data_IF_114099921834
#
_entry.id   IF_114099921834
#
_cell.length_a   1.000
_cell.length_b   1.000
_cell.length_c   1.000
_cell.angle_alpha   90.00
_cell.angle_beta   90.00
_cell.angle_gamma   90.00
#
_symmetry.space_group_name_H-M   'P 1'
#
loop_
_entity.id
_entity.type
_entity.pdbx_description
1 polymer ?
#
# COMPACT_ATOMS: atom_id res chain seq x y z
N UNK A 1 -10.08 -43.26 42.65
CA UNK A 1 -11.06 -43.84 43.53
C UNK A 1 -10.64 -42.89 44.46
N UNK A 2 -11.27 -41.96 45.15
CA UNK A 2 -11.98 -41.45 47.02
C UNK A 2 -11.08 -40.83 47.74
N UNK A 3 -11.41 -39.71 47.99
CA UNK A 3 -10.96 -38.60 49.57
C UNK A 3 -11.84 -39.22 50.33
N UNK A 4 -11.64 -39.36 51.69
CA UNK A 4 -11.69 -38.28 52.41
C UNK A 4 -10.91 -38.11 53.53
N UNK A 5 -10.72 -37.06 54.22
CA UNK A 5 -11.21 -36.11 55.13
C UNK A 5 -9.94 -35.44 55.96
N UNK A 6 -10.94 -34.63 56.93
CA UNK A 6 -10.23 -34.30 58.02
C UNK A 6 -8.95 -33.85 58.44
N UNK A 7 -8.97 -32.20 58.66
CA UNK A 7 -8.45 -31.44 59.62
C UNK A 7 -8.98 -30.32 60.47
N UNK A 8 -9.57 -30.47 61.78
CA UNK A 8 -10.24 -29.51 62.77
C UNK A 8 -9.52 -28.23 62.86
N UNK A 9 -10.33 -27.39 62.94
CA UNK A 9 -10.24 -25.58 63.93
C UNK A 9 -9.64 -26.03 65.41
N UNK A 10 -8.63 -25.27 65.83
CA UNK A 10 -8.56 -24.74 66.89
C UNK A 10 -8.99 -23.05 67.09
N UNK A 11 -9.35 -22.75 67.78
CA UNK A 11 -9.54 -21.12 68.50
C UNK A 11 -8.99 -19.90 67.85
N UNK A 12 -9.61 -18.82 67.58
CA UNK A 12 -10.79 -17.99 68.63
C UNK A 12 -12.14 -17.29 68.42
N UNK A 13 -12.71 -17.04 69.44
CA UNK A 13 -14.07 -16.16 69.77
C UNK A 13 -13.98 -14.66 68.74
N UNK A 14 -15.00 -14.29 68.13
CA UNK A 14 -16.22 -13.63 67.65
C UNK A 14 -16.01 -12.32 68.56
N UNK A 15 -16.54 -11.38 68.56
CA UNK A 15 -17.05 -9.75 68.58
C UNK A 15 -18.05 -9.09 67.83
N UNK A 16 -19.13 -8.61 68.12
CA UNK A 16 -20.35 -8.44 67.07
C UNK A 16 -19.78 -7.28 66.96
N UNK A 17 -20.41 -6.91 65.45
CA UNK A 17 -20.42 -5.47 64.66
C UNK A 17 -21.52 -4.55 65.96
N UNK A 18 -20.53 -3.27 66.48
CA UNK A 18 -21.72 -2.42 67.04
C UNK A 18 -21.77 -1.37 65.79
N UNK A 19 -23.25 -1.21 65.40
CA UNK A 19 -23.67 -0.38 64.90
C UNK A 19 -23.39 1.35 65.64
N UNK A 20 -22.38 1.73 64.54
CA UNK A 20 -22.12 3.48 64.60
C UNK A 20 -22.89 3.65 64.31
N UNK A 21 -23.90 5.26 64.73
CA UNK A 21 -24.79 6.06 63.70
C UNK A 21 -23.89 6.45 62.78
N UNK A 22 -24.70 7.01 61.67
CA UNK A 22 -24.42 8.20 61.15
C UNK A 22 -24.17 9.60 61.34
N UNK A 23 -23.13 9.81 61.89
CA UNK A 23 -22.94 11.46 61.77
C UNK A 23 -22.62 12.08 60.60
N UNK A 24 -23.49 12.74 59.99
CA UNK A 24 -23.49 13.60 58.38
C UNK A 24 -22.16 14.31 58.90
N UNK A 25 -21.03 14.14 58.35
CA UNK A 25 -20.30 14.93 58.00
C UNK A 25 -20.18 15.02 56.47
N UNK A 26 -20.66 16.53 55.66
CA UNK A 26 -20.75 16.57 54.42
C UNK A 26 -19.69 15.99 53.15
N UNK A 27 -19.82 15.43 52.52
CA UNK A 27 -18.62 15.17 51.93
C UNK A 27 -18.09 16.45 51.06
N UNK A 28 -17.12 16.94 51.37
CA UNK A 28 -16.61 18.45 50.07
C UNK A 28 -17.35 17.88 48.45
N UNK A 29 -17.69 19.19 48.56
CA UNK A 29 -18.00 19.07 46.66
C UNK A 29 -16.65 18.99 45.90
N UNK A 30 -16.47 18.07 44.81
CA UNK A 30 -15.00 18.24 44.43
C UNK A 30 -15.65 18.59 42.67
N UNK A 31 -16.27 20.51 43.10
CA UNK A 31 -16.00 20.94 42.25
C UNK A 31 -15.19 21.59 41.36
N UNK A 32 -14.24 21.23 40.44
CA UNK A 32 -13.24 21.74 39.80
C UNK A 32 -11.72 21.19 40.38
N UNK A 33 -11.32 20.14 39.90
CA UNK A 33 -10.35 19.58 40.05
C UNK A 33 -9.88 19.37 38.46
N UNK A 34 -10.16 20.23 37.88
CA UNK A 34 -9.09 19.95 36.36
C UNK A 34 -7.70 19.82 36.04
N UNK A 35 -7.86 18.67 35.68
CA UNK A 35 -6.17 17.87 35.29
C UNK A 35 -5.77 18.93 34.50
N UNK A 36 -4.63 19.66 34.66
CA UNK A 36 -3.83 20.29 33.77
C UNK A 36 -3.80 19.25 32.41
N UNK A 37 -4.55 20.00 31.43
CA UNK A 37 -3.88 19.02 30.21
C UNK A 37 -2.83 20.18 29.87
N UNK A 38 -1.70 18.94 29.65
CA UNK A 38 -0.20 19.87 28.80
C UNK A 38 -0.90 20.64 27.93
N UNK A 39 0.42 21.71 27.28
CA UNK A 39 0.38 22.31 26.35
C UNK A 39 -0.17 21.66 25.01
N UNK A 40 -1.36 22.13 24.25
CA UNK A 40 -1.44 21.19 22.94
C UNK A 40 -0.43 21.70 22.22
N UNK A 41 0.66 20.96 22.09
CA UNK A 41 1.96 20.67 20.82
C UNK A 41 0.99 21.24 19.54
N UNK A 42 1.75 21.40 18.62
CA UNK A 42 1.00 21.80 16.85
C UNK A 42 0.81 20.25 16.71
N UNK A 43 0.12 19.71 15.62
CA UNK A 43 -0.25 18.39 15.32
C UNK A 43 1.19 17.62 14.72
N UNK A 44 2.21 17.27 14.91
CA UNK A 44 3.49 16.80 14.49
C UNK A 44 2.53 16.22 13.24
N UNK A 45 3.22 16.11 12.04
CA UNK A 45 3.31 15.08 11.24
C UNK A 45 3.10 14.20 11.31
N UNK A 46 1.84 13.35 10.61
CA UNK A 46 1.69 12.01 11.27
C UNK A 46 2.82 11.10 11.23
N UNK A 47 4.10 10.58 12.32
CA UNK A 47 4.90 10.25 12.35
C UNK A 47 4.84 8.34 11.48
N UNK A 48 5.28 8.06 10.23
CA UNK A 48 4.79 7.03 9.78
C UNK A 48 5.13 5.97 10.78
N UNK A 49 4.64 4.74 11.49
CA UNK A 49 5.23 4.52 12.31
C UNK A 49 5.78 3.73 11.91
N UNK A 50 6.72 3.42 12.88
CA UNK A 50 8.12 2.54 12.22
C UNK A 50 7.63 1.11 11.82
N UNK A 51 7.81 0.27 10.46
CA UNK A 51 8.30 -0.68 10.21
C UNK A 51 9.04 -2.13 10.99
N UNK A 52 8.06 -2.32 12.27
CA UNK A 52 9.33 -2.97 13.17
C UNK A 52 8.09 -4.58 13.46
N UNK A 53 9.14 -5.58 13.69
CA UNK A 53 8.81 -7.07 13.66
C UNK A 53 8.49 -7.53 12.27
N UNK A 54 9.24 -6.92 11.53
CA UNK A 54 9.18 -7.43 9.72
C UNK A 54 10.75 -7.42 9.07
N UNK A 55 11.09 -7.81 9.83
CA UNK A 55 12.98 -7.73 9.61
C UNK A 55 13.51 -9.22 8.89
N UNK A 56 12.15 -10.33 8.94
CA UNK A 56 12.65 -11.45 8.32
C UNK A 56 11.85 -11.29 6.60
N UNK A 57 10.66 -10.34 6.91
CA UNK A 57 10.79 -10.01 4.91
C UNK A 57 11.34 -8.95 4.05
N UNK A 58 11.74 -8.16 5.07
CA UNK A 58 13.25 -7.18 4.92
C UNK A 58 14.03 -7.53 4.04
N UNK A 59 14.60 -8.91 4.95
CA UNK A 59 15.97 -9.61 4.74
C UNK A 59 15.64 -10.49 3.71
N UNK A 60 14.24 -10.87 3.24
CA UNK A 60 14.36 -11.74 2.32
C UNK A 60 14.23 -10.78 0.87
N UNK A 61 13.41 -9.77 1.21
CA UNK A 61 13.75 -8.90 -0.01
C UNK A 61 14.93 -8.24 -0.50
N UNK A 62 15.89 -8.15 0.75
CA UNK A 62 17.30 -7.33 0.61
C UNK A 62 18.17 -8.92 -0.08
N UNK A 63 17.85 -10.48 0.32
CA UNK A 63 18.62 -11.74 -0.49
C UNK A 63 18.31 -11.43 -1.85
N UNK A 64 16.83 -11.05 -2.19
CA UNK A 64 16.41 -11.41 -3.89
C UNK A 64 16.98 -10.26 -4.43
N UNK A 65 17.18 -8.76 -3.68
CA UNK A 65 18.20 -7.71 -4.40
C UNK A 65 19.23 -8.52 -4.44
N UNK A 66 20.15 -8.57 -4.06
CA UNK A 66 21.59 -9.48 -3.91
C UNK A 66 21.94 -10.11 -5.10
N UNK A 67 20.52 -11.53 -4.93
CA UNK A 67 20.62 -12.19 -5.77
C UNK A 67 20.40 -11.21 -7.46
N UNK A 68 20.12 -10.80 -7.37
CA UNK A 68 19.14 -10.24 -8.77
C UNK A 68 20.38 -9.72 -8.99
N UNK A 69 21.35 -9.19 -8.63
CA UNK A 69 22.61 -8.19 -9.21
C UNK A 69 23.78 -9.18 -9.68
N UNK A 70 23.51 -10.78 -8.99
CA UNK A 70 24.38 -11.69 -9.74
C UNK A 70 23.40 -12.61 -10.76
N UNK A 71 22.72 -12.57 -10.60
CA UNK A 71 22.06 -13.82 -10.93
C UNK A 71 20.64 -13.45 -12.26
N UNK A 72 20.53 -12.42 -12.42
CA UNK A 72 19.54 -11.64 -13.57
C UNK A 72 18.03 -11.30 -12.40
N UNK A 73 17.25 -11.32 -13.40
CA UNK A 73 15.54 -10.69 -12.98
C UNK A 73 15.14 -11.47 -11.58
N UNK A 74 15.03 -11.08 -10.95
CA UNK A 74 14.33 -11.79 -9.97
C UNK A 74 12.57 -11.14 -9.37
N UNK A 75 11.67 -11.91 -9.49
CA UNK A 75 10.24 -11.15 -9.21
C UNK A 75 10.44 -11.82 -7.12
N UNK A 76 10.25 -10.76 -6.51
CA UNK A 76 9.55 -10.78 -5.44
C UNK A 76 7.91 -10.71 -5.18
N UNK A 77 7.54 -11.63 -4.58
CA UNK A 77 5.64 -11.54 -4.87
C UNK A 77 5.19 -11.23 -3.06
N UNK A 78 4.69 -10.05 -2.40
CA UNK A 78 4.44 -9.85 -1.35
C UNK A 78 3.01 -9.98 -1.15
N UNK A 79 2.35 -10.94 -0.75
CA UNK A 79 1.38 -11.34 -0.73
C UNK A 79 0.94 -11.43 1.05
N UNK A 80 -0.48 -11.18 1.13
CA UNK A 80 -1.10 -10.44 2.39
C UNK A 80 -2.62 -10.24 2.41
N UNK A 81 -2.86 -10.37 3.35
CA UNK A 81 -4.26 -9.44 3.47
C UNK A 81 -4.36 -7.95 3.51
N UNK A 82 -5.13 -6.98 3.15
CA UNK A 82 -5.30 -5.44 3.26
C UNK A 82 -4.86 -5.38 4.89
N UNK A 83 -4.23 -4.44 5.20
CA UNK A 83 -3.77 -3.34 6.30
C UNK A 83 -2.81 -4.60 7.39
N UNK A 84 -2.55 -5.43 6.48
CA UNK A 84 -1.08 -5.88 7.55
C UNK A 84 -0.26 -5.37 7.39
N UNK A 85 0.16 -4.53 6.52
CA UNK A 85 1.29 -3.41 6.77
C UNK A 85 2.19 -3.64 5.28
N UNK A 86 1.76 -4.02 4.33
CA UNK A 86 2.78 -4.60 2.84
C UNK A 86 3.30 -3.52 2.42
N UNK A 87 2.53 -2.12 2.54
CA UNK A 87 2.68 -0.61 1.77
C UNK A 87 3.77 0.22 2.91
N UNK A 88 3.48 -0.75 3.94
CA UNK A 88 5.38 -0.26 5.17
C UNK A 88 6.25 -1.02 4.60
N UNK A 89 6.00 -2.42 4.76
CA UNK A 89 7.17 -3.02 4.25
C UNK A 89 7.95 -2.97 3.24
N UNK A 90 7.39 -2.20 2.01
CA UNK A 90 8.11 -1.72 0.72
C UNK A 90 8.99 -0.56 0.98
N UNK A 91 7.80 0.73 1.73
CA UNK A 91 8.39 1.54 1.39
C UNK A 91 9.40 1.61 2.68
N UNK A 92 9.92 1.15 3.61
CA UNK A 92 11.19 1.05 4.61
C UNK A 92 12.13 -0.17 3.22
N UNK A 93 11.54 -0.67 2.38
CA UNK A 93 12.60 -1.44 1.82
C UNK A 93 13.24 -0.33 1.09
N UNK A 94 12.15 0.17 0.24
CA UNK A 94 12.89 1.48 -0.85
C UNK A 94 13.38 2.32 0.00
N UNK A 95 13.64 2.45 1.15
CA UNK A 95 14.21 3.61 2.26
C UNK A 95 15.25 3.08 2.40
N UNK A 96 15.46 2.00 2.40
CA UNK A 96 17.03 1.12 2.95
C UNK A 96 18.07 0.99 1.12
N UNK A 97 16.95 0.95 0.17
CA UNK A 97 18.18 0.71 -1.10
C UNK A 97 18.08 2.37 -1.43
N UNK A 98 17.87 3.36 -0.96
CA UNK A 98 18.12 4.46 -1.56
C UNK A 98 19.26 4.98 -0.42
N UNK A 99 19.27 4.47 0.84
CA UNK A 99 20.33 5.14 1.41
C UNK A 99 21.42 4.27 0.97
N UNK A 100 21.47 3.35 0.31
CA UNK A 100 22.46 2.67 0.29
C UNK A 100 22.88 3.12 -1.37
N UNK A 101 22.38 3.79 -2.12
CA UNK A 101 22.04 4.46 -3.49
C UNK A 101 21.67 3.70 -4.42
N UNK A 102 21.40 2.74 -3.88
CA UNK A 102 20.23 2.34 -5.08
C UNK A 102 18.88 2.52 -5.68
N UNK A 103 19.04 2.29 -7.37
CA UNK A 103 17.84 2.70 -8.10
C UNK A 103 16.47 2.77 -7.26
N UNK A 104 15.90 2.84 -7.01
CA UNK A 104 14.11 2.61 -7.03
C UNK A 104 13.31 3.19 -8.10
N UNK A 105 12.48 2.14 -8.87
CA UNK A 105 11.29 2.96 -9.68
C UNK A 105 10.08 2.09 -9.18
N UNK A 106 9.32 3.16 -9.40
CA UNK A 106 7.58 2.84 -8.55
C UNK A 106 6.77 2.65 -9.72
N UNK A 107 5.50 2.06 -9.86
CA UNK A 107 4.81 2.36 -10.38
C UNK A 107 3.36 1.31 -9.45
N UNK A 108 1.89 2.23 -9.94
CA UNK A 108 1.04 1.60 -8.91
C UNK A 108 -0.01 1.50 -9.97
N UNK A 109 -0.58 0.00 -10.12
CA UNK A 109 -2.18 -0.74 -10.70
C UNK A 109 -3.23 0.09 -10.10
N UNK A 110 -3.72 0.87 -11.57
CA UNK A 110 -5.05 1.84 -11.51
C UNK A 110 -5.60 0.99 -12.50
N UNK A 111 -7.02 0.64 -12.15
CA UNK A 111 -8.14 0.54 -13.49
C UNK A 111 -8.37 1.39 -14.25
N UNK A 112 -8.24 1.14 -15.36
CA UNK A 112 -8.55 1.56 -16.75
C UNK A 112 -7.48 2.54 -17.31
N UNK A 113 -6.43 2.55 -16.33
CA UNK A 113 -4.57 2.65 -17.04
C UNK A 113 -4.15 1.43 -17.39
N UNK A 114 -4.28 0.88 -19.26
CA UNK A 114 -3.20 0.57 -19.36
C UNK A 114 -1.85 0.81 -19.23
N UNK A 115 -1.39 -0.30 -18.98
CA UNK A 115 0.77 -0.41 -18.47
C UNK A 115 0.68 0.66 -17.77
N UNK A 116 -0.62 1.25 -16.94
CA UNK A 116 -0.41 2.41 -16.09
C UNK A 116 0.78 2.38 -14.94
N UNK A 117 1.41 1.44 -14.48
CA UNK A 117 2.42 0.92 -13.54
C UNK A 117 3.73 1.54 -14.19
N UNK A 118 4.07 1.11 -15.45
CA UNK A 118 5.09 1.15 -16.55
C UNK A 118 5.07 2.29 -17.17
N UNK A 119 4.04 3.42 -17.13
CA UNK A 119 4.40 4.67 -17.47
C UNK A 119 5.49 5.34 -16.07
N UNK A 120 5.36 5.00 -14.91
CA UNK A 120 5.54 5.90 -14.16
C UNK A 120 7.00 4.92 -13.85
N UNK A 121 6.81 4.19 -13.82
CA UNK A 121 8.48 3.28 -13.77
C UNK A 121 9.17 3.80 -15.10
N UNK A 122 8.78 4.12 -16.56
CA UNK A 122 9.18 4.30 -17.67
C UNK A 122 9.78 5.88 -17.52
N UNK A 123 9.02 6.95 -16.84
CA UNK A 123 9.32 8.16 -16.44
C UNK A 123 10.71 8.27 -15.41
N UNK A 124 10.23 7.66 -14.62
CA UNK A 124 11.29 7.36 -13.54
C UNK A 124 13.05 7.33 -13.85
N UNK A 125 12.70 6.05 -14.96
CA UNK A 125 13.79 5.66 -15.55
C UNK A 125 14.55 6.76 -16.49
N UNK A 126 13.73 7.12 -16.97
CA UNK A 126 14.23 8.17 -17.90
C UNK A 126 14.83 9.59 -17.64
N UNK A 127 14.29 9.50 -16.51
CA UNK A 127 14.65 10.56 -15.14
C UNK A 127 16.01 10.38 -14.46
N UNK A 128 16.39 9.28 -14.20
CA UNK A 128 17.11 8.10 -13.61
C UNK A 128 18.47 8.69 -14.73
N UNK A 129 18.16 8.49 -15.75
CA UNK A 129 19.44 8.47 -16.70
C UNK A 129 19.64 9.50 -17.55
N UNK A 130 18.91 10.98 -17.43
CA UNK A 130 19.72 12.07 -17.49
C UNK A 130 20.12 12.78 -16.23
N UNK A 131 19.59 12.51 -14.94
CA UNK A 131 20.30 13.01 -13.84
C UNK A 131 22.05 12.59 -14.04
N UNK A 132 22.12 11.48 -14.36
CA UNK A 132 23.30 10.46 -14.03
C UNK A 132 24.15 11.11 -15.59
N UNK A 133 23.09 11.90 -16.52
CA UNK A 133 24.21 12.66 -17.92
C UNK A 133 24.37 11.24 -19.47
N UNK A 134 23.42 10.33 -18.97
CA UNK A 134 23.49 8.82 -19.62
C UNK A 134 22.07 8.78 -20.78
N UNK A 135 22.81 9.65 -22.14
CA UNK A 135 21.68 9.43 -23.04
C UNK A 135 20.98 7.95 -23.43
N UNK A 136 20.09 7.94 -23.77
CA UNK A 136 19.52 6.48 -23.91
C UNK A 136 19.52 5.84 -25.24
N UNK A 137 20.43 4.81 -25.35
CA UNK A 137 20.86 4.52 -26.96
C UNK A 137 19.51 3.61 -27.92
N UNK A 138 18.24 4.27 -27.19
CA UNK A 138 17.48 3.60 -28.44
C UNK A 138 16.67 4.90 -28.38
N UNK A 139 15.88 4.52 -30.14
CA UNK A 139 14.66 5.80 -30.16
C UNK A 139 13.25 5.48 -29.42
N UNK A 140 13.22 6.79 -28.71
CA UNK A 140 11.85 6.91 -27.93
C UNK A 140 10.83 7.07 -28.71
N UNK A 141 11.19 7.45 -29.84
CA UNK A 141 9.45 6.98 -30.71
C UNK A 141 8.89 5.45 -30.49
N UNK A 142 9.56 4.50 -29.91
CA UNK A 142 8.64 3.30 -29.81
C UNK A 142 7.79 3.40 -28.22
N UNK A 143 7.74 4.29 -27.37
CA UNK A 143 7.31 4.59 -26.43
C UNK A 143 6.40 5.74 -26.83
N UNK A 144 6.04 6.68 -27.76
CA UNK A 144 5.57 8.03 -28.01
C UNK A 144 4.65 7.53 -28.99
N UNK A 145 3.33 7.87 -28.83
CA UNK A 145 2.31 8.42 -29.78
C UNK A 145 3.19 9.01 -31.12
N UNK A 146 2.14 7.51 -32.63
CA UNK A 146 2.26 8.06 -33.97
C UNK A 146 1.99 9.93 -33.75
N UNK A 147 1.15 10.13 -33.13
CA UNK A 147 0.65 11.52 -33.71
C UNK A 147 1.24 12.57 -33.02
N UNK A 148 2.33 12.28 -31.97
CA UNK A 148 3.27 12.72 -31.23
C UNK A 148 2.25 13.43 -30.12
N UNK A 149 0.83 12.96 -29.92
CA UNK A 149 0.03 13.82 -29.46
C UNK A 149 0.02 13.26 -27.70
N UNK A 150 0.87 12.29 -27.19
CA UNK A 150 1.19 11.99 -25.69
C UNK A 150 2.73 11.30 -25.79
N UNK A 151 3.78 11.38 -24.65
CA UNK A 151 4.75 10.62 -24.74
C UNK A 151 4.76 9.73 -24.51
N UNK A 152 3.55 8.49 -24.06
CA UNK A 152 3.60 7.40 -24.30
C UNK A 152 2.26 6.83 -25.22
N UNK A 153 2.27 6.39 -25.79
CA UNK A 153 0.85 6.07 -26.88
C UNK A 153 -0.16 4.99 -26.32
N UNK A 154 0.41 4.38 -25.57
CA UNK A 154 -0.63 3.97 -24.35
C UNK A 154 -1.69 4.28 -23.28
N UNK A 155 -1.17 5.78 -23.49
CA UNK A 155 -2.50 6.39 -23.11
C UNK A 155 -3.12 7.26 -23.53
N UNK A 156 -3.74 6.71 -25.18
CA UNK A 156 -4.51 6.87 -25.86
C UNK A 156 -5.51 6.06 -24.90
N UNK A 157 -6.37 6.12 -24.36
CA UNK A 157 -7.65 5.61 -23.66
C UNK A 157 -8.74 6.26 -24.73
N UNK A 158 -9.11 4.58 -25.75
CA UNK A 158 -9.62 4.49 -26.82
C UNK A 158 -10.95 5.81 -27.11
N UNK A 159 -10.49 6.00 -28.25
CA UNK A 159 -11.41 7.24 -29.25
C UNK A 159 -10.58 8.11 -30.05
N UNK A 160 -9.76 7.86 -31.08
CA UNK A 160 -9.63 8.90 -32.31
C UNK A 160 -10.47 7.96 -33.57
N UNK A 161 -11.79 8.18 -33.90
CA UNK A 161 -11.98 8.14 -35.13
C UNK A 161 -11.48 8.79 -35.90
N UNK A 162 -10.74 8.85 -36.91
CA UNK A 162 -9.69 9.68 -37.66
C UNK A 162 -8.62 9.07 -38.60
N UNK A 163 -9.12 8.84 -39.70
CA UNK A 163 -9.11 8.81 -41.49
C UNK A 163 -7.19 8.22 -41.21
N UNK A 164 -6.98 6.83 -41.06
CA UNK A 164 -5.85 6.53 -41.89
C UNK A 164 -6.55 5.13 -42.93
N UNK A 165 -5.91 4.99 -44.17
CA UNK A 165 -6.47 3.93 -44.79
C UNK A 165 -6.97 2.53 -44.07
N UNK A 166 -7.77 1.89 -44.43
CA UNK A 166 -7.51 0.78 -43.23
C UNK A 166 -6.92 -0.54 -44.27
N UNK A 167 -5.74 -0.64 -43.03
CA UNK A 167 -5.48 -1.76 -43.44
C UNK A 167 -6.10 -2.83 -43.87
N UNK A 168 -6.10 -4.51 -44.26
CA UNK A 168 -6.68 -5.48 -43.82
C UNK A 168 -6.64 -5.32 -42.56
N UNK A 169 -7.48 -6.64 -41.99
CA UNK A 169 -7.93 -6.91 -40.40
C UNK A 169 -6.41 -7.42 -39.75
N UNK A 170 -6.00 -8.09 -40.62
CA UNK A 170 -4.77 -9.15 -40.89
C UNK A 170 -3.48 -7.89 -40.53
N UNK A 171 -3.48 -6.65 -41.32
CA UNK A 171 -2.49 -5.84 -41.12
C UNK A 171 -2.54 -5.08 -40.01
N UNK A 172 -3.71 -4.82 -39.71
CA UNK A 172 -3.95 -4.29 -38.41
C UNK A 172 -3.34 -4.70 -37.29
N UNK A 173 -4.01 -6.43 -37.07
CA UNK A 173 -3.34 -6.89 -35.86
C UNK A 173 -2.03 -7.22 -35.87
N UNK A 174 -1.25 -7.74 -37.27
CA UNK A 174 -0.30 -7.46 -37.47
C UNK A 174 0.73 -6.60 -36.70
N UNK A 175 0.25 -5.14 -37.04
CA UNK A 175 1.28 -3.81 -36.96
C UNK A 175 0.68 -3.93 -35.17
N UNK A 176 -0.46 -3.99 -34.59
CA UNK A 176 -0.57 -3.96 -33.04
C UNK A 176 0.40 -4.66 -32.36
N UNK A 177 0.29 -6.07 -32.94
CA UNK A 177 1.53 -7.13 -32.24
C UNK A 177 3.11 -6.44 -32.13
N UNK A 178 3.45 -5.72 -33.37
CA UNK A 178 4.83 -5.77 -33.45
C UNK A 178 4.81 -4.04 -32.93
N UNK A 179 4.04 -3.11 -32.72
CA UNK A 179 4.24 -1.88 -31.30
C UNK A 179 4.15 -2.38 -30.38
N UNK A 180 3.35 -3.59 -30.04
CA UNK A 180 3.61 -4.36 -28.61
C UNK A 180 4.59 -4.90 -28.54
N UNK A 181 5.40 -5.30 -29.29
CA UNK A 181 7.05 -6.50 -29.21
C UNK A 181 7.90 -4.84 -28.61
N UNK A 182 8.07 -3.73 -29.85
CA UNK A 182 8.72 -2.79 -30.14
C UNK A 182 8.46 -2.13 -28.35
N UNK A 183 7.49 -1.81 -27.84
CA UNK A 183 7.63 -1.28 -26.52
C UNK A 183 8.11 -2.14 -25.48
N UNK A 184 7.64 -3.41 -25.48
CA UNK A 184 8.07 -4.77 -24.66
C UNK A 184 9.49 -4.41 -24.37
N UNK A 185 10.79 -4.52 -25.76
CA UNK A 185 11.78 -4.43 -26.22
C UNK A 185 12.47 -2.96 -26.07
N UNK A 186 11.65 -2.12 -25.95
CA UNK A 186 12.34 -0.71 -25.34
C UNK A 186 12.12 -0.44 -24.01
N UNK A 187 11.06 -0.71 -23.34
CA UNK A 187 11.47 -0.64 -21.82
C UNK A 187 12.15 -1.82 -21.71
N UNK A 188 12.12 -2.92 -21.81
CA UNK A 188 13.40 -3.90 -21.88
C UNK A 188 14.65 -3.13 -21.77
N UNK A 189 15.43 -2.35 -22.68
CA UNK A 189 16.79 -1.78 -23.46
C UNK A 189 16.37 -0.34 -22.24
N UNK A 190 15.46 -0.12 -21.69
CA UNK A 190 15.95 0.91 -20.72
C UNK A 190 16.23 0.57 -19.35
N UNK A 191 15.25 -0.22 -18.85
CA UNK A 191 15.90 -1.18 -17.72
C UNK A 191 17.30 -1.59 -17.85
N UNK A 192 17.67 -2.13 -18.79
CA UNK A 192 19.32 -2.56 -19.22
C UNK A 192 20.06 -1.44 -18.65
N UNK A 193 19.62 -0.47 -19.24
CA UNK A 193 20.77 0.74 -19.53
C UNK A 193 20.61 0.97 -17.88
N UNK A 194 19.90 1.15 -17.00
CA UNK A 194 19.53 1.26 -16.08
C UNK A 194 20.66 0.37 -15.00
N UNK A 195 20.31 -0.62 -15.33
CA UNK A 195 21.01 -1.64 -14.56
C UNK A 195 22.55 -1.72 -15.20
N UNK A 196 22.80 -1.10 -15.96
CA UNK A 196 24.20 -1.06 -16.64
C UNK A 196 24.83 -0.11 -15.59
N UNK A 197 24.04 0.59 -15.20
CA UNK A 197 24.58 1.72 -14.23
C UNK A 197 25.01 0.48 -12.55
N UNK A 198 23.35 0.87 -12.40
CA UNK A 198 23.05 0.83 -11.35
C UNK A 198 21.81 -0.12 -11.26
N UNK A 199 21.62 -1.68 -10.78
CA UNK A 199 20.36 -2.54 -10.75
C UNK A 199 19.40 -2.24 -10.48
N UNK A 200 18.00 -1.76 -10.57
CA UNK A 200 16.91 -1.07 -10.20
C UNK A 200 16.23 -1.84 -9.20
N UNK A 201 15.57 -1.94 -8.37
CA UNK A 201 14.72 -2.46 -7.43
C UNK A 201 13.25 -2.06 -8.79
N UNK A 202 12.15 -2.52 -9.19
CA UNK A 202 11.38 -2.39 -9.95
C UNK A 202 9.93 -2.77 -9.14
N UNK A 203 9.53 -1.41 -8.21
CA UNK A 203 8.15 -2.06 -6.86
C UNK A 203 6.86 -1.41 -7.80
N UNK A 204 6.10 -2.60 -8.09
CA UNK A 204 4.83 -2.75 -8.29
C UNK A 204 3.84 -2.79 -7.87
N UNK A 205 2.69 -1.57 -6.83
CA UNK A 205 1.47 -1.89 -5.69
C UNK A 205 0.74 -2.30 -6.87
N UNK A 206 -0.35 -3.05 -5.94
CA UNK A 206 -1.92 -3.90 -6.41
C UNK A 206 -1.72 -4.26 -7.19
N UNK A 207 -0.59 -5.43 -7.58
CA UNK A 207 -0.22 -6.13 -8.81
C UNK A 207 -1.55 -7.04 -9.12
N UNK A 208 -2.85 -7.30 -8.31
CA UNK A 208 -3.91 -7.94 -7.69
C UNK A 208 -5.08 -7.14 -9.38
N UNK A 209 -4.62 -5.79 -9.02
CA UNK A 209 -5.70 -4.50 -9.98
C UNK A 209 -5.23 -4.47 -11.34
N UNK A 210 -3.89 -5.15 -11.72
CA UNK A 210 -3.08 -4.94 -12.84
C UNK A 210 -3.90 -5.63 -13.95
N UNK A 211 -3.40 -4.62 -15.40
CA UNK A 211 -4.36 -5.09 -16.70
C UNK A 211 -3.52 -6.71 -17.52
N UNK A 212 -4.11 -6.74 -18.16
CA UNK A 212 -3.19 -7.96 -18.84
C UNK A 212 -2.60 -7.37 -19.59
N UNK A 213 -2.26 -6.40 -20.00
CA UNK A 213 -0.93 -5.73 -21.08
C UNK A 213 0.11 -5.24 -20.09
N UNK A 214 -0.12 -5.36 -18.73
CA UNK A 214 1.17 -5.02 -17.44
C UNK A 214 1.08 -6.20 -17.08
N UNK A 215 0.52 -7.45 -16.74
CA UNK A 215 1.11 -8.64 -16.59
C UNK A 215 1.62 -9.49 -17.87
N UNK A 216 1.45 -9.25 -18.77
CA UNK A 216 2.35 -9.55 -20.29
C UNK A 216 3.58 -9.22 -20.30
N UNK A 217 3.27 -7.88 -20.20
CA UNK A 217 5.11 -6.89 -19.95
C UNK A 217 5.36 -7.57 -18.90
N UNK A 218 5.36 -7.97 -17.78
CA UNK A 218 5.82 -8.39 -16.42
C UNK A 218 6.82 -9.94 -16.37
N UNK A 219 5.58 -10.37 -17.68
CA UNK A 219 6.08 -11.70 -17.74
C UNK A 219 7.39 -11.42 -18.96
N UNK A 220 6.98 -11.15 -19.80
CA UNK A 220 8.21 -10.76 -20.65
C UNK A 220 9.26 -10.63 -20.00
N UNK A 221 9.01 -9.30 -19.35
CA UNK A 221 10.53 -8.65 -18.92
C UNK A 221 11.26 -9.87 -17.55
N UNK A 222 10.64 -10.82 -17.15
CA UNK A 222 10.75 -11.89 -16.35
C UNK A 222 11.43 -13.08 -17.00
N UNK A 223 10.98 -13.60 -18.04
CA UNK A 223 11.19 -14.41 -18.56
C UNK A 223 12.38 -14.69 -20.26
N UNK A 224 13.56 -14.29 -19.39
CA UNK A 224 14.70 -14.85 -19.83
C UNK A 224 15.04 -14.78 -21.73
N UNK A 225 14.22 -14.26 -22.62
CA UNK A 225 13.94 -14.50 -23.91
C UNK A 225 13.36 -15.54 -24.59
N UNK A 226 12.15 -16.23 -23.31
CA UNK A 226 11.51 -17.45 -23.50
C UNK A 226 9.94 -17.26 -23.20
N UNK A 227 9.47 -15.91 -23.57
CA UNK A 227 8.10 -15.99 -23.71
C UNK A 227 7.01 -16.76 -24.80
N UNK A 228 6.19 -16.15 -24.64
CA UNK A 228 5.21 -16.96 -25.69
C UNK A 228 5.38 -15.94 -27.02
N UNK A 229 5.78 -14.65 -27.23
CA UNK A 229 6.06 -13.80 -27.81
C UNK A 229 7.91 -13.44 -28.42
N UNK A 230 8.65 -14.52 -27.61
CA UNK A 230 10.05 -13.58 -28.03
C UNK A 230 10.71 -14.95 -29.03
N UNK A 231 9.53 -15.38 -29.87
CA UNK A 231 10.79 -16.24 -30.59
C UNK A 231 11.77 -15.35 -31.70
N UNK A 232 11.99 -14.42 -31.62
CA UNK A 232 12.65 -13.55 -32.60
C UNK A 232 13.50 -12.25 -31.53
N UNK A 233 13.47 -12.71 -30.42
CA UNK A 233 14.28 -11.82 -29.04
C UNK A 233 15.28 -12.24 -29.33
N UNK A 234 16.82 -11.34 -29.14
CA UNK A 234 17.74 -12.39 -29.59
C UNK A 234 18.04 -12.38 -27.30
N UNK A 235 18.37 -13.48 -27.14
CA UNK A 235 18.76 -13.96 -25.72
C UNK A 235 19.48 -13.48 -25.43
N UNK A 236 21.12 -12.16 -25.62
CA UNK A 236 21.82 -12.17 -25.35
C UNK A 236 22.36 -10.85 -24.25
N UNK A 237 20.88 -10.43 -23.26
CA UNK A 237 21.13 -9.37 -22.58
C UNK A 237 20.12 -10.11 -21.15
N UNK A 238 20.72 -10.17 -20.27
CA UNK A 238 19.87 -10.63 -19.30
C UNK A 238 19.76 -9.15 -18.23
N UNK A 239 18.95 -9.29 -17.69
CA UNK A 239 17.94 -8.21 -17.22
C UNK A 239 18.46 -8.06 -15.12
N UNK A 240 19.50 -7.15 -15.18
CA UNK A 240 19.61 -7.67 -14.10
C UNK A 240 18.56 -6.40 -12.99
N UNK A 241 17.40 -6.93 -12.36
CA UNK A 241 16.32 -6.07 -11.64
C UNK A 241 16.07 -7.44 -10.70
N UNK A 242 15.45 -6.36 -9.46
CA UNK A 242 14.64 -7.27 -8.77
C UNK A 242 13.09 -6.26 -8.76
N UNK A 243 12.03 -7.00 -9.15
CA UNK A 243 10.45 -7.14 -9.75
C UNK A 243 10.00 -6.94 -8.37
N UNK A 244 9.04 -6.06 -7.32
CA UNK A 244 8.58 -6.25 -6.30
C UNK A 244 6.83 -6.19 -6.38
N UNK A 245 6.45 -7.07 -6.70
CA UNK A 245 4.75 -6.68 -6.90
C UNK A 245 3.81 -7.03 -5.73
N UNK A 246 3.21 -6.14 -4.66
CA UNK A 246 2.00 -6.48 -3.64
C UNK A 246 0.98 -7.18 -4.64
N UNK A 247 0.29 -7.99 -3.85
CA UNK A 247 -0.44 -8.62 -4.14
C UNK A 247 -1.53 -8.89 -2.66
N UNK A 248 -2.72 -8.97 -2.92
CA UNK A 248 -3.69 -9.11 -2.22
C UNK A 248 -4.61 -10.49 -1.96
N UNK A 249 -4.28 -10.71 -0.87
CA UNK A 249 -4.72 -12.90 -0.59
C UNK A 249 -6.28 -12.33 -0.23
N UNK A 250 -6.83 -11.65 -0.01
CA UNK A 250 -8.47 -11.71 0.27
C UNK A 250 -8.98 -11.24 -1.36
N UNK A 251 -8.26 -10.91 -2.19
CA UNK A 251 -8.75 -10.49 -3.75
C UNK A 251 -9.19 -12.07 -4.31
N UNK A 252 -10.41 -12.82 -4.12
CA UNK A 252 -10.71 -13.87 -5.24
C UNK A 252 -11.24 -13.26 -5.84
N UNK A 253 -10.84 -11.99 -6.86
CA UNK A 253 -11.74 -11.95 -8.04
C UNK A 253 -10.50 -11.78 -9.08
N UNK A 254 -10.66 -12.67 -10.53
CA UNK A 254 -10.16 -12.79 -11.42
C UNK A 254 -8.67 -12.50 -11.97
N UNK A 255 -7.78 -12.38 -11.25
CA UNK A 255 -6.44 -12.36 -11.45
C UNK A 255 -5.68 -13.88 -10.89
N UNK A 256 -6.81 -14.65 -10.90
CA UNK A 256 -5.83 -16.04 -10.23
C UNK A 256 -5.03 -17.10 -11.03
N UNK A 257 -5.41 -16.91 -13.01
CA UNK A 257 -4.81 -17.84 -13.40
C UNK A 257 -3.64 -16.60 -14.26
N UNK A 258 -3.37 -15.33 -14.36
CA UNK A 258 -2.58 -14.73 -14.52
C UNK A 258 -1.16 -14.44 -14.08
N UNK A 259 -1.83 -13.97 -12.74
CA UNK A 259 -1.07 -14.06 -10.93
C UNK A 259 -0.16 -15.86 -11.16
N UNK A 260 -1.17 -16.66 -11.32
CA UNK A 260 -1.02 -17.99 -10.62
C UNK A 260 0.71 -18.18 -12.27
N UNK A 261 0.64 -17.84 -13.32
CA UNK A 261 1.60 -17.79 -14.07
C UNK A 261 3.15 -17.01 -13.76
N UNK A 262 3.00 -16.09 -12.67
CA UNK A 262 3.91 -15.41 -12.77
C UNK A 262 4.49 -15.81 -11.08
N UNK A 263 3.63 -16.65 -10.81
CA UNK A 263 4.15 -17.59 -9.18
C UNK A 263 5.14 -18.93 -9.94
N UNK A 264 5.11 -19.08 -10.96
CA UNK A 264 5.33 -20.47 -11.65
C UNK A 264 6.97 -19.62 -12.18
N UNK A 265 7.09 -19.01 -13.13
CA UNK A 265 8.28 -18.74 -13.02
C UNK A 265 9.83 -18.87 -12.71
N UNK A 266 10.25 -18.96 -12.94
CA UNK A 266 12.00 -19.41 -11.93
C UNK A 266 12.36 -17.98 -11.80
N UNK A 267 13.12 -17.64 -11.19
CA UNK A 267 13.55 -16.40 -10.25
C UNK A 267 12.32 -15.99 -9.67
N UNK A 268 10.93 -16.27 -9.27
CA UNK A 268 9.81 -15.81 -8.43
C UNK A 268 9.89 -16.22 -6.97
N UNK A 269 9.87 -15.38 -6.25
CA UNK A 269 9.77 -15.93 -4.82
C UNK A 269 9.13 -14.80 -3.58
N UNK A 270 7.63 -16.12 -3.34
CA UNK A 270 6.59 -15.51 -2.57
C UNK A 270 7.13 -15.30 -1.19
N UNK A 271 6.49 -14.02 -0.75
CA UNK A 271 6.85 -13.47 1.02
C UNK A 271 5.47 -13.34 1.47
N UNK A 272 4.80 -14.37 2.01
CA UNK A 272 3.68 -13.97 3.13
C UNK A 272 3.60 -13.21 3.77
N UNK A 273 2.90 -11.84 4.29
CA UNK A 273 3.27 -10.89 5.17
C UNK A 273 1.70 -11.63 6.22
N UNK A 274 1.94 -11.94 7.28
CA UNK A 274 0.83 -12.39 7.66
C UNK A 274 0.43 -11.70 8.71
N UNK A 275 -0.36 -11.69 9.94
CA UNK A 275 -0.27 -10.61 11.32
C UNK A 275 1.16 -11.44 11.82
N UNK A 276 1.21 -9.68 12.33
CA UNK A 276 2.78 -9.54 13.58
C UNK A 276 2.28 -10.97 14.83
N UNK A 277 3.92 -11.41 14.61
CA UNK A 277 3.86 -12.54 15.85
C UNK A 277 3.74 -12.23 17.30
N UNK A 278 4.11 -12.64 18.32
CA UNK A 278 4.11 -11.82 19.54
C UNK A 278 5.85 -10.87 19.50
N UNK A 279 6.45 -11.16 18.91
CA UNK A 279 7.68 -10.15 18.89
C UNK A 279 7.29 -9.13 18.06
N UNK A 280 7.11 -9.71 16.95
CA UNK A 280 6.52 -8.36 15.64
C UNK A 280 5.84 -7.31 16.66
N UNK A 281 4.74 -7.61 17.39
CA UNK A 281 3.75 -6.78 18.43
C UNK A 281 4.27 -6.28 19.47
N UNK A 282 5.43 -7.11 20.28
CA UNK A 282 5.96 -6.07 20.65
C UNK A 282 6.98 -5.13 20.91
N UNK A 283 7.71 -5.37 19.36
CA UNK A 283 8.56 -4.73 19.04
C UNK A 283 7.71 -3.34 18.33
N UNK A 284 6.28 -3.54 17.84
CA UNK A 284 5.36 -2.40 17.70
C UNK A 284 4.64 -1.79 18.75
N UNK A 285 4.29 -1.78 19.71
CA UNK A 285 4.57 -1.38 20.84
C UNK A 285 5.36 -0.01 21.14
N UNK A 286 6.32 -0.99 21.32
CA UNK A 286 7.58 -0.55 22.06
C UNK A 286 8.13 0.74 21.26
N UNK A 287 7.86 0.85 19.80
CA UNK A 287 8.07 1.75 19.16
C UNK A 287 8.16 3.43 19.37
N UNK A 288 9.53 4.31 19.41
CA UNK A 288 8.83 5.75 19.65
C UNK A 288 7.58 6.23 19.66
N UNK A 289 7.53 6.18 18.25
CA UNK A 289 6.08 6.38 17.56
C UNK A 289 4.96 6.19 18.23
N UNK A 290 4.97 4.47 17.97
CA UNK A 290 3.49 4.06 18.92
C UNK A 290 3.30 4.57 20.58
N UNK A 291 4.31 4.94 21.05
CA UNK A 291 4.15 4.41 22.63
C UNK A 291 3.79 6.27 22.29
N UNK A 292 4.64 7.32 21.47
CA UNK A 292 4.02 8.44 21.37
C UNK A 292 2.47 8.68 21.46
N UNK A 293 2.06 7.97 20.32
CA UNK A 293 0.67 8.01 20.05
C UNK A 293 -0.56 7.15 20.59
N UNK A 294 0.17 6.67 21.56
CA UNK A 294 -0.66 5.93 22.99
C UNK A 294 -0.51 7.25 23.64
N UNK A 295 0.71 7.19 24.46
CA UNK A 295 0.54 8.69 25.24
C UNK A 295 -0.30 10.20 25.09
N UNK A 296 -0.31 10.32 23.35
CA UNK A 296 -0.93 11.53 22.76
C UNK A 296 -2.97 11.19 22.97
N UNK A 297 -2.90 9.94 23.02
CA UNK A 297 -4.46 9.06 23.13
C UNK A 297 -4.78 9.28 24.84
N UNK A 298 -3.92 8.31 25.79
CA UNK A 298 -4.11 8.42 26.87
C UNK A 298 -3.64 9.02 28.17
N UNK A 299 -2.88 9.96 27.91
CA UNK A 299 -2.21 10.80 29.30
C UNK A 299 -1.12 10.02 29.56
N UNK A 300 -1.08 8.76 29.21
CA UNK A 300 -0.35 7.97 30.01
C UNK A 300 -0.78 7.12 31.11
N UNK A 301 -2.23 7.47 31.07
CA UNK A 301 -3.24 6.59 32.26
C UNK A 301 -3.63 5.27 32.13
N UNK A 302 -3.30 4.27 33.14
CA UNK A 302 -3.18 3.14 33.13
C UNK A 302 -4.56 2.35 32.41
N UNK A 303 -5.81 3.20 33.02
CA UNK A 303 -6.96 2.63 32.65
C UNK A 303 -7.30 3.33 31.77
N UNK A 304 -7.29 4.24 31.08
CA UNK A 304 -7.36 4.94 29.32
C UNK A 304 -6.08 3.62 28.84
N UNK A 305 -5.22 3.14 29.17
CA UNK A 305 -4.58 2.49 28.68
C UNK A 305 -5.02 0.94 28.36
N UNK A 306 -5.63 0.49 29.11
CA UNK A 306 -6.37 -0.62 29.43
C UNK A 306 -7.91 -0.60 28.42
N UNK A 307 -8.46 0.53 28.66
CA UNK A 307 -9.96 1.11 27.65
C UNK A 307 -9.73 0.97 26.45
N UNK A 308 -8.39 1.26 25.99
CA UNK A 308 -7.96 0.95 24.31
C UNK A 308 -7.62 -0.50 24.23
N UNK A 309 -7.18 -1.56 25.03
CA UNK A 309 -6.61 -2.86 24.53
C UNK A 309 -7.94 -4.03 24.80
N UNK A 310 -9.21 -3.00 25.82
CA UNK A 310 -10.10 -4.21 25.76
C UNK A 310 -11.77 -3.64 24.49
N UNK A 311 -11.20 -3.05 23.41
CA UNK A 311 -12.06 -2.07 22.27
C UNK A 311 -12.67 -3.32 21.41
N UNK A 312 -13.20 -4.19 21.39
CA UNK A 312 -13.93 -5.17 20.72
C UNK A 312 -14.30 -4.38 19.24
N UNK A 313 -14.70 -4.78 18.20
CA UNK A 313 -13.69 -5.56 17.69
C UNK A 313 -12.26 -4.66 16.63
N UNK A 314 -11.39 -5.63 16.06
CA UNK A 314 -10.52 -5.24 15.62
C UNK A 314 -9.95 -5.26 13.93
N UNK A 315 -11.50 -5.60 13.58
CA UNK A 315 -11.46 -5.94 12.21
C UNK A 315 -11.42 -5.21 11.51
N UNK A 316 -11.30 -5.14 10.13
CA UNK A 316 -11.07 -4.25 8.75
C UNK A 316 -12.96 -3.52 8.52
N UNK A 317 -13.90 -4.69 9.01
CA UNK A 317 -15.16 -3.74 8.50
C UNK A 317 -15.72 -3.11 10.05
N UNK A 318 -15.02 -3.05 11.23
CA UNK A 318 -15.21 -2.90 12.00
C UNK A 318 -14.45 -1.49 12.52
N UNK A 319 -12.95 -1.28 11.85
CA UNK A 319 -12.46 -0.09 11.57
C UNK A 319 -13.44 0.74 10.63
N UNK A 320 -13.72 0.53 9.61
CA UNK A 320 -14.70 0.84 8.51
C UNK A 320 -15.71 1.31 9.31
N UNK A 321 -16.62 0.97 10.24
CA UNK A 321 -17.51 1.31 10.81
C UNK A 321 -17.74 2.23 11.72
N UNK A 322 -16.58 2.01 12.61
CA UNK A 322 -16.14 3.25 13.65
C UNK A 322 -15.76 4.78 12.94
N UNK A 323 -14.95 4.74 11.63
CA UNK A 323 -14.79 5.54 10.72
C UNK A 323 -16.12 6.57 10.62
N UNK A 324 -16.62 5.81 10.35
CA UNK A 324 -18.26 6.20 9.49
C UNK A 324 -19.22 6.58 10.91
N UNK A 325 -18.67 6.46 12.17
CA UNK A 325 -19.84 6.57 13.34
C UNK A 325 -19.33 7.93 14.04
N UNK A 326 -17.33 7.75 13.58
CA UNK A 326 -17.15 8.92 14.08
C UNK A 326 -16.93 10.04 13.30
N UNK A 327 -17.48 10.43 12.09
CA UNK A 327 -17.70 11.50 11.10
C UNK A 327 -19.38 11.98 11.33
N UNK A 328 -18.68 13.07 11.09
CA UNK A 328 -20.16 14.06 11.21
C UNK A 328 -21.33 13.55 10.15
N UNK A 329 -22.54 14.43 10.39
CA UNK A 329 -23.45 14.19 9.67
C UNK A 329 -23.50 14.60 8.22
N UNK A 330 -22.49 15.52 7.51
CA UNK A 330 -22.60 15.89 6.69
C UNK A 330 -21.43 15.25 6.00
N UNK A 331 -20.56 14.56 6.21
CA UNK A 331 -19.03 13.82 5.98
C UNK A 331 -20.22 12.63 5.69
N UNK A 332 -21.00 11.96 6.16
CA UNK A 332 -21.64 10.75 5.54
C UNK A 332 -22.34 11.03 4.68
N UNK A 333 -22.84 12.08 4.47
CA UNK A 333 -24.00 12.22 3.66
C UNK A 333 -23.18 12.85 1.91
N UNK A 334 -21.73 13.45 2.05
CA UNK A 334 -20.57 12.99 1.42
C UNK A 334 -21.11 11.43 0.77
N UNK A 335 -20.27 11.03 1.66
CA UNK A 335 -19.71 9.28 1.02
C UNK A 335 -20.86 8.72 0.71
N UNK A 336 -21.71 8.77 1.25
CA UNK A 336 -23.25 8.15 0.34
C UNK A 336 -23.32 8.66 -0.77
N UNK A 337 -23.01 9.81 -0.96
CA UNK A 337 -23.12 10.37 -2.36
C UNK A 337 -21.84 10.27 -3.60
N UNK A 338 -21.04 9.87 -3.00
CA UNK A 338 -19.74 9.37 -3.67
C UNK A 338 -19.77 7.92 -4.14
N UNK A 339 -20.31 6.75 -2.53
CA UNK A 339 -20.45 5.67 -3.05
C UNK A 339 -21.46 5.64 -4.24
N UNK A 340 -22.60 6.10 -4.39
CA UNK A 340 -23.75 6.11 -5.37
C UNK A 340 -23.27 6.63 -6.41
N UNK A 341 -22.22 7.23 -7.12
CA UNK A 341 -21.75 7.65 -7.78
C UNK A 341 -20.80 6.65 -8.30
N UNK A 342 -19.72 5.58 -8.07
CA UNK A 342 -19.19 5.08 -7.94
C UNK A 342 -17.89 5.19 -8.71
N UNK A 343 -17.93 6.65 -8.85
CA UNK A 343 -16.79 7.51 -9.47
C UNK A 343 -16.20 8.55 -8.71
N UNK A 344 -14.64 9.23 -8.61
CA UNK A 344 -14.11 10.38 -8.16
C UNK A 344 -15.25 11.34 -8.59
N UNK A 345 -15.50 12.31 -7.36
CA UNK A 345 -16.12 13.29 -8.28
C UNK A 345 -15.99 14.90 -7.56
N UNK A 346 -16.13 15.83 -7.88
CA UNK A 346 -15.68 17.39 -7.09
C UNK A 346 -16.67 17.43 -6.07
N UNK A 347 -15.61 17.85 -5.12
CA UNK A 347 -16.58 18.37 -3.75
C UNK A 347 -17.49 19.47 -3.99
N UNK A 348 -17.74 20.20 -5.26
CA UNK A 348 -18.81 20.97 -5.25
C UNK A 348 -20.05 20.31 -5.91
N UNK A 349 -19.65 19.43 -6.91
CA UNK A 349 -20.66 18.38 -7.17
C UNK A 349 -21.43 17.70 -5.90
N UNK A 350 -20.95 17.56 -4.88
CA UNK A 350 -21.18 16.47 -3.79
C UNK A 350 -21.85 17.43 -3.60
N UNK A 351 -21.50 18.56 -2.58
CA UNK A 351 -22.48 19.40 -1.84
C UNK A 351 -23.72 19.89 -2.57
N UNK A 352 -23.57 19.57 -3.95
CA UNK A 352 -25.08 20.18 -4.81
C UNK A 352 -25.80 18.92 -4.68
N UNK A 353 -25.48 17.68 -4.90
CA UNK A 353 -25.95 16.50 -4.11
C UNK A 353 -26.67 16.00 -3.53
N UNK A 354 -25.69 16.78 -2.26
CA UNK A 354 -26.26 16.27 -0.72
C UNK A 354 -26.97 17.42 0.00
N UNK A 355 -26.83 18.87 -1.16
CA UNK A 355 -27.50 20.03 -0.27
C UNK A 355 -26.88 20.47 1.11
N UNK A 356 -26.09 19.95 1.19
CA UNK A 356 -24.82 20.72 2.41
C UNK A 356 -23.84 21.27 1.97
N UNK A 357 -24.09 22.93 2.85
CA UNK A 357 -22.38 23.58 2.05
C UNK A 357 -22.00 22.97 2.75
N UNK A 358 -20.57 23.16 1.84
CA UNK A 358 -18.86 22.85 1.95
C UNK A 358 -18.47 24.65 2.72
N UNK A 359 -18.21 24.52 4.18
CA UNK A 359 -17.77 25.39 5.19
C UNK A 359 -16.29 25.19 5.23
N UNK A 360 -15.34 26.16 5.34
CA UNK A 360 -14.00 26.12 5.27
C UNK A 360 -13.46 24.78 6.55
N UNK A 361 -14.13 25.02 7.93
CA UNK A 361 -14.59 24.08 8.96
C UNK A 361 -14.62 22.53 8.11
N UNK A 362 -15.73 22.16 7.56
CA UNK A 362 -15.91 21.13 7.04
C UNK A 362 -14.73 20.46 5.81
N UNK A 363 -14.02 21.34 5.08
CA UNK A 363 -12.95 21.35 4.25
C UNK A 363 -11.88 21.11 5.05
N UNK A 364 -11.33 21.07 6.21
CA UNK A 364 -10.07 20.91 7.19
C UNK A 364 -10.72 19.65 7.67
N UNK A 365 -11.92 19.22 8.07
CA UNK A 365 -12.29 17.96 8.49
C UNK A 365 -12.04 16.50 7.64
N UNK A 366 -12.64 16.96 6.32
CA UNK A 366 -12.34 15.94 4.88
C UNK A 366 -10.88 15.62 4.41
N UNK A 367 -9.84 17.18 5.01
CA UNK A 367 -8.39 16.53 4.36
C UNK A 367 -8.41 15.87 5.48
N UNK A 368 -8.31 15.34 6.60
CA UNK A 368 -8.30 14.69 7.51
C UNK A 368 -8.29 13.44 7.36
N UNK A 369 -9.34 12.72 6.49
CA UNK A 369 -10.08 11.34 6.24
C UNK A 369 -9.51 10.91 4.87
N UNK A 370 -8.61 9.97 5.04
CA UNK A 370 -7.71 9.72 3.89
C UNK A 370 -8.73 8.61 2.84
N UNK A 371 -10.57 8.35 3.17
CA UNK A 371 -11.33 7.79 2.11
C UNK A 371 -11.95 8.41 1.62
N UNK A 372 -12.13 9.72 2.03
CA UNK A 372 -12.49 10.85 1.12
C UNK A 372 -11.66 11.34 0.34
N UNK A 373 -10.12 12.14 0.87
CA UNK A 373 -9.05 12.62 -0.43
C UNK A 373 -8.82 11.75 -1.21
N UNK A 374 -9.11 10.41 -1.30
CA UNK A 374 -8.38 9.73 -2.14
C UNK A 374 -9.36 9.93 -3.43
N UNK A 375 -10.70 9.53 -3.32
CA UNK A 375 -11.71 9.66 -4.54
C UNK A 375 -12.83 11.47 -4.68
N UNK A 376 -12.04 12.64 -3.43
CA UNK A 376 -12.96 13.51 -3.96
C UNK A 376 -11.24 14.66 -4.80
N UNK A 377 -11.73 15.06 -5.96
CA UNK A 377 -10.79 16.01 -6.32
C UNK A 377 -11.22 17.78 -5.85
N UNK A 378 -10.22 18.47 -5.64
CA UNK A 378 -10.61 19.79 -4.98
C UNK A 378 -11.01 20.61 -5.99
#
# INVERSE_FOLDING_TARGET
MIFPGDLRLDGVRAEPYASVALIGVPLPSIAGAAFPMPPSTPPRPPSVPPCVGREKELEALRSLYLEAQEKGERLALLEGLTGVGKARILREFRSRIRLEGGVVLEGSCIPGRAFGPFSDIVEAALRFLEEVGHAPSFELEALACVDGCHRFWWQHTSTVPGTVPSPSLDDAETSALERRLRLFDTIRSLLQQVAEIRPPVVMIHDLDRADRGTLTLLQFLLDEGSGPWTENVAPERTLRALFVGSVRTDSRAVAGESIGSLRRLEGTRRIEVGHLDEEGVRAYLTAPDTIARIFERTGGMPEAIDLLLEGDPLTPEARVKRIVEDMSTKARSLLEALAALDAPADLDLLATITGAPVDAAARAEFKDCELLTTHITE
#
